data_IF_355878051026
#
_entry.id   IF_355878051026
#
_cell.length_a   1.000
_cell.length_b   1.000
_cell.length_c   1.000
_cell.angle_alpha   90.00
_cell.angle_beta   90.00
_cell.angle_gamma   90.00
#
_symmetry.space_group_name_H-M   'P 1'
#
loop_
_entity.id
_entity.type
_entity.pdbx_description
1 polymer ?
#
# COMPACT_ATOMS: atom_id res chain seq x y z
N UNK A 1 1.78 18.89 -20.71
CA UNK A 1 1.67 17.75 -20.19
C UNK A 1 2.57 17.07 -18.68
N UNK A 2 1.61 16.60 -17.67
CA UNK A 2 2.35 15.98 -16.59
C UNK A 2 3.45 15.63 -16.37
N UNK A 3 4.60 15.63 -16.37
CA UNK A 3 5.82 14.87 -16.49
C UNK A 3 5.56 13.44 -15.67
N UNK A 4 5.29 12.10 -16.46
CA UNK A 4 4.90 10.61 -15.89
C UNK A 4 6.90 10.22 -15.08
N UNK A 5 6.90 10.58 -13.64
CA UNK A 5 8.24 10.15 -13.13
C UNK A 5 7.82 8.80 -12.55
N UNK A 6 8.70 7.73 -12.91
CA UNK A 6 8.68 6.14 -12.70
C UNK A 6 9.52 5.96 -11.81
N UNK A 7 9.31 5.32 -10.14
CA UNK A 7 9.96 4.52 -9.74
C UNK A 7 10.12 2.95 -9.82
N UNK A 8 10.92 2.66 -9.71
CA UNK A 8 11.24 1.19 -9.28
C UNK A 8 11.44 0.95 -7.96
N UNK A 9 10.58 0.16 -7.31
CA UNK A 9 10.42 -0.17 -5.77
C UNK A 9 10.42 -1.49 -6.19
N UNK A 10 10.69 -2.06 -4.29
CA UNK A 10 11.31 -3.57 -4.06
C UNK A 10 10.07 -3.78 -3.17
N UNK A 11 9.46 -5.08 -3.18
CA UNK A 11 8.49 -5.18 -1.76
C UNK A 11 9.43 -6.15 -0.96
N UNK A 12 9.11 -5.88 0.16
CA UNK A 12 9.62 -6.72 1.41
C UNK A 12 8.68 -7.60 1.90
N UNK A 13 8.91 -8.33 2.85
CA UNK A 13 8.59 -9.61 3.72
C UNK A 13 8.29 -8.69 4.51
N UNK A 14 7.39 -8.78 5.28
CA UNK A 14 6.71 -8.82 6.84
C UNK A 14 5.88 -9.55 7.53
N UNK A 15 6.32 -10.29 8.81
CA UNK A 15 5.20 -11.28 9.18
C UNK A 15 3.88 -10.59 9.81
N UNK A 16 3.20 -11.60 9.44
CA UNK A 16 1.59 -11.27 9.92
C UNK A 16 0.81 -12.28 10.14
N UNK A 17 0.66 -11.78 11.71
CA UNK A 17 -0.21 -12.45 12.01
C UNK A 17 -1.56 -13.09 11.25
N UNK A 18 -1.85 -14.65 11.28
CA UNK A 18 -2.69 -15.53 10.24
C UNK A 18 -3.80 -16.10 11.37
N UNK A 19 -4.50 -15.59 11.53
CA UNK A 19 -5.49 -17.07 12.18
C UNK A 19 -5.85 -18.11 11.76
N UNK A 20 -5.86 -19.10 12.53
CA UNK A 20 -6.12 -20.54 12.24
C UNK A 20 -5.08 -20.58 11.05
N UNK A 21 -4.32 -21.05 11.44
CA UNK A 21 -2.67 -20.86 10.41
C UNK A 21 -2.46 -22.42 10.44
N UNK A 22 -2.76 -22.79 11.77
CA UNK A 22 -2.25 -24.06 12.09
C UNK A 22 -3.80 -25.57 11.58
N UNK A 23 -3.92 -26.60 11.38
CA UNK A 23 -4.87 -27.30 11.79
C UNK A 23 -5.74 -27.55 13.02
N UNK A 24 -5.13 -27.41 14.00
CA UNK A 24 -5.73 -27.35 15.51
C UNK A 24 -6.72 -25.83 15.73
N UNK A 25 -6.39 -24.97 14.75
CA UNK A 25 -7.06 -23.39 14.42
C UNK A 25 -6.01 -22.62 15.31
N UNK A 26 -4.86 -23.13 15.70
CA UNK A 26 -3.87 -21.79 16.59
C UNK A 26 -3.77 -20.68 15.46
N UNK A 27 -3.54 -19.62 15.62
CA UNK A 27 -3.18 -18.19 15.28
C UNK A 27 -1.61 -19.02 15.22
N UNK A 28 -0.66 -18.07 14.02
CA UNK A 28 0.57 -17.93 13.93
C UNK A 28 0.74 -17.03 12.40
N UNK A 29 2.52 -16.80 12.33
CA UNK A 29 2.67 -15.65 11.73
C UNK A 29 3.23 -16.86 10.26
N UNK A 30 3.05 -15.54 8.98
CA UNK A 30 3.51 -16.23 7.85
C UNK A 30 4.62 -14.58 7.24
N UNK A 31 5.08 -14.62 6.45
CA UNK A 31 5.65 -13.86 5.32
C UNK A 31 4.86 -13.40 4.46
N UNK A 32 3.81 -11.92 4.15
CA UNK A 32 3.71 -11.09 3.42
C UNK A 32 4.03 -10.40 2.86
N UNK A 33 4.01 -9.92 1.44
CA UNK A 33 4.21 -8.61 1.06
C UNK A 33 3.94 -7.44 1.46
N UNK A 34 5.07 -6.86 1.50
CA UNK A 34 4.90 -5.41 2.10
C UNK A 34 5.86 -4.21 1.78
N UNK A 35 4.81 -3.46 0.98
CA UNK A 35 5.40 -2.04 -0.06
C UNK A 35 5.36 -1.08 1.20
N UNK A 36 6.70 -0.33 1.06
CA UNK A 36 6.98 0.95 1.43
C UNK A 36 7.52 2.06 0.66
N UNK A 37 6.34 3.20 0.78
CA UNK A 37 6.58 4.42 -0.30
C UNK A 37 6.43 5.74 0.57
N UNK A 38 7.42 6.18 0.09
CA UNK A 38 8.45 7.24 1.17
C UNK A 38 9.11 7.99 0.26
N UNK A 39 9.45 9.37 0.75
CA UNK A 39 10.44 10.46 0.08
C UNK A 39 9.70 11.55 -0.09
N UNK A 40 10.92 12.66 -0.28
CA UNK A 40 10.64 13.76 -1.03
C UNK A 40 9.92 14.01 -2.21
N UNK A 41 9.71 12.47 -3.00
CA UNK A 41 9.45 12.84 -4.26
C UNK A 41 7.70 12.75 -4.58
N UNK A 42 6.99 12.26 -3.05
CA UNK A 42 5.90 12.12 -3.45
C UNK A 42 5.42 13.19 -2.65
N UNK A 43 6.22 14.43 -1.96
CA UNK A 43 5.43 15.57 -1.78
C UNK A 43 5.18 16.72 -2.98
N UNK A 44 6.83 16.43 -3.75
CA UNK A 44 6.38 17.03 -4.90
C UNK A 44 5.36 16.72 -5.92
N UNK A 45 5.01 15.15 -5.78
CA UNK A 45 4.13 14.74 -6.82
C UNK A 45 2.73 15.04 -6.23
N UNK A 46 2.16 16.06 -5.28
CA UNK A 46 1.15 16.54 -4.34
C UNK A 46 0.62 16.00 -3.40
N UNK A 47 1.25 14.85 -2.42
CA UNK A 47 1.02 13.55 -1.75
C UNK A 47 1.48 14.42 -0.21
N UNK A 48 0.36 14.81 0.54
CA UNK A 48 0.92 15.58 2.29
C UNK A 48 0.67 14.93 2.97
N UNK A 49 1.26 15.19 4.32
CA UNK A 49 1.12 13.61 5.44
C UNK A 49 -0.30 13.87 5.63
N UNK A 50 -1.32 13.14 6.04
CA UNK A 50 -2.70 13.02 6.06
C UNK A 50 -3.62 13.12 5.07
N UNK A 51 -2.98 13.23 3.50
CA UNK A 51 -3.97 13.20 2.57
C UNK A 51 -4.39 11.87 2.68
N UNK A 52 -6.22 11.93 2.07
CA UNK A 52 -6.64 10.47 2.02
C UNK A 52 -6.40 9.50 0.65
N UNK A 53 -6.02 8.65 0.67
CA UNK A 53 -5.45 7.53 -0.77
C UNK A 53 -6.80 6.67 -0.90
N UNK A 54 -7.04 5.88 -2.33
CA UNK A 54 -7.47 5.04 -2.47
C UNK A 54 -6.45 3.82 -2.55
N UNK A 55 -6.78 3.21 -2.73
CA UNK A 55 -5.92 2.05 -3.44
C UNK A 55 -6.77 1.03 -4.00
N UNK A 56 -6.74 1.11 -5.35
CA UNK A 56 -7.04 -0.33 -6.18
C UNK A 56 -6.05 -1.20 -5.97
N UNK A 57 -6.90 -2.75 -6.05
CA UNK A 57 -6.16 -4.01 -6.08
C UNK A 57 -6.75 -4.39 -7.13
N UNK A 58 -5.77 -5.09 -8.30
CA UNK A 58 -5.78 -6.01 -8.92
C UNK A 58 -4.91 -7.29 -9.25
N UNK A 59 -5.12 -8.17 -9.90
CA UNK A 59 -3.87 -9.12 -10.37
C UNK A 59 -2.96 -8.44 -11.19
N UNK A 60 -1.58 -8.80 -10.02
CA UNK A 60 -0.19 -8.28 -10.32
C UNK A 60 0.14 -6.50 -10.55
N UNK A 61 -1.30 -5.65 -10.22
CA UNK A 61 -1.24 -4.29 -10.15
C UNK A 61 -1.82 -3.58 -8.78
N UNK A 62 -0.95 -2.59 -8.45
CA UNK A 62 -1.56 -1.71 -7.53
C UNK A 62 -1.97 -0.87 -8.04
N UNK A 63 -3.06 0.41 -7.27
CA UNK A 63 -2.57 1.73 -8.40
C UNK A 63 -3.50 2.36 -7.26
N UNK A 64 -2.73 3.74 -6.25
CA UNK A 64 -2.66 4.67 -5.62
C UNK A 64 -3.06 5.58 -5.74
N UNK A 65 -3.79 6.50 -5.68
CA UNK A 65 -4.62 7.96 -6.38
C UNK A 65 -5.04 8.97 -4.78
N UNK A 66 -4.82 9.69 -4.55
CA UNK A 66 -5.47 10.59 -3.89
C UNK A 66 -6.54 10.35 -4.04
N UNK A 67 -7.72 10.85 -2.61
CA UNK A 67 -9.42 11.15 -3.06
C UNK A 67 -9.29 12.25 -2.60
N UNK A 68 -10.35 12.86 -3.71
CA UNK A 68 -10.90 14.48 -3.78
C UNK A 68 -12.42 13.89 -3.11
N UNK A 69 -12.04 13.93 -1.41
CA UNK A 69 -13.40 13.86 -1.05
C UNK A 69 -13.74 13.46 0.66
N UNK A 70 -14.10 14.56 1.23
CA UNK A 70 -14.97 14.58 2.62
C UNK A 70 -15.21 13.16 2.83
N UNK A 71 -15.06 11.81 3.34
CA UNK A 71 -15.82 10.68 3.70
C UNK A 71 -17.46 11.58 3.88
N UNK A 72 -18.35 10.67 2.73
CA UNK A 72 -19.76 9.79 3.14
C UNK A 72 -19.67 9.96 1.77
N UNK A 73 -19.70 8.24 1.28
CA UNK A 73 -20.56 7.97 -0.13
C UNK A 73 -20.64 6.38 -0.22
#
# INVERSE_FOLDING_TARGET
MANKTIRHCKVHGRGQEIRNLYPDGSPGYRAVPWLRLGGLWMERSGFKVGDPLEVTVSKGRLMIKKVSGHGNR
#
